data_IF_886567074662
#
_entry.id   IF_886567074662
#
_cell.length_a   1.000
_cell.length_b   1.000
_cell.length_c   1.000
_cell.angle_alpha   90.00
_cell.angle_beta   90.00
_cell.angle_gamma   90.00
#
_symmetry.space_group_name_H-M   'P 1'
#
loop_
_entity.id
_entity.type
_entity.pdbx_description
1 polymer ?
#
# COMPACT_ATOMS: atom_id res chain seq x y z
N UNK A 1 2.25 12.96 -14.88
CA UNK A 1 2.68 11.87 -13.63
C UNK A 1 1.77 10.85 -14.51
N UNK A 2 2.59 9.41 -14.16
CA UNK A 2 1.99 7.94 -14.20
C UNK A 2 1.10 7.88 -12.84
N UNK A 3 -0.04 6.86 -13.08
CA UNK A 3 -0.54 6.50 -11.54
C UNK A 3 -0.02 5.65 -11.02
N UNK A 4 0.46 6.05 -9.80
CA UNK A 4 0.98 4.95 -8.26
C UNK A 4 -0.08 4.12 -8.20
N UNK A 5 0.19 2.28 -8.25
CA UNK A 5 -0.20 2.04 -7.36
C UNK A 5 0.10 1.64 -5.82
N UNK A 6 -0.20 1.59 -4.91
CA UNK A 6 0.42 1.94 -3.18
C UNK A 6 -0.11 0.62 -2.77
N UNK A 7 0.18 -0.69 -2.49
CA UNK A 7 -0.51 -1.93 -1.59
C UNK A 7 0.26 -1.07 -0.01
N UNK A 8 -0.77 -1.04 0.48
CA UNK A 8 -0.57 -0.48 2.21
C UNK A 8 -1.26 -1.63 3.13
N UNK A 9 -1.47 -0.98 4.22
CA UNK A 9 -2.29 -1.55 5.39
C UNK A 9 -1.32 -2.53 6.38
N UNK A 10 0.10 -2.50 6.03
CA UNK A 10 0.76 -3.48 6.62
C UNK A 10 1.69 -2.99 7.49
N UNK A 11 1.74 -2.06 8.92
CA UNK A 11 0.20 -1.31 8.29
C UNK A 11 0.12 -0.04 8.08
N UNK A 12 -1.40 0.35 8.78
CA UNK A 12 -2.01 1.39 8.16
C UNK A 12 -1.46 2.82 8.68
N UNK A 13 -0.62 3.07 9.64
CA UNK A 13 -0.29 3.92 10.00
C UNK A 13 1.20 4.17 8.90
N UNK A 14 2.17 3.46 8.75
CA UNK A 14 3.38 3.35 7.79
C UNK A 14 2.34 3.99 6.40
N UNK A 15 1.45 3.19 6.46
CA UNK A 15 1.34 3.27 4.81
C UNK A 15 0.32 4.82 4.66
N UNK A 16 0.01 5.83 5.56
CA UNK A 16 -0.25 6.70 5.85
C UNK A 16 0.63 8.39 5.95
N UNK A 17 1.77 7.67 5.70
CA UNK A 17 3.33 8.87 6.27
C UNK A 17 3.70 8.15 4.80
N UNK A 18 3.68 7.25 4.01
CA UNK A 18 3.90 6.99 2.58
C UNK A 18 3.03 8.10 1.44
N UNK A 19 1.29 8.11 2.00
CA UNK A 19 0.61 8.99 0.60
C UNK A 19 1.21 10.22 1.41
N UNK A 20 1.34 10.96 2.44
CA UNK A 20 2.02 12.60 3.02
C UNK A 20 2.77 12.54 2.36
N UNK A 21 3.53 11.90 2.32
CA UNK A 21 5.19 12.24 1.68
C UNK A 21 5.07 12.25 0.21
N UNK A 22 4.49 11.46 -0.16
CA UNK A 22 4.32 11.00 -2.02
C UNK A 22 3.41 12.58 -2.08
N UNK A 23 2.43 12.85 -1.80
CA UNK A 23 1.87 14.15 -1.99
C UNK A 23 2.75 15.40 -1.76
N UNK A 24 3.26 15.40 -0.80
CA UNK A 24 4.30 16.56 -0.20
C UNK A 24 4.94 16.94 -1.03
N UNK A 25 5.91 15.85 -1.76
CA UNK A 25 7.06 15.67 -2.66
C UNK A 25 6.60 16.02 -4.12
N UNK A 26 5.56 15.37 -4.32
CA UNK A 26 4.73 15.63 -5.71
C UNK A 26 4.19 17.19 -5.97
N UNK A 27 4.04 17.81 -4.41
CA UNK A 27 3.47 19.13 -5.13
C UNK A 27 4.58 19.88 -4.93
N UNK A 28 5.80 20.17 -4.18
CA UNK A 28 6.95 20.81 -4.32
C UNK A 28 7.74 20.94 -5.48
N UNK A 29 7.50 19.79 -6.46
CA UNK A 29 8.29 19.63 -7.77
C UNK A 29 6.96 20.23 -9.01
N UNK A 30 5.53 19.91 -8.48
CA UNK A 30 4.83 20.32 -9.90
C UNK A 30 3.68 20.78 -9.47
N UNK A 31 3.91 21.00 -8.41
CA UNK A 31 2.22 22.53 -8.06
C UNK A 31 0.76 21.62 -8.29
N UNK A 32 0.63 19.95 -8.09
CA UNK A 32 -0.39 19.05 -8.25
C UNK A 32 -0.11 18.51 -7.38
N UNK A 33 -0.77 17.66 -6.75
CA UNK A 33 -1.57 16.16 -6.19
C UNK A 33 -1.02 15.04 -6.96
N UNK A 34 -0.53 14.02 -6.08
CA UNK A 34 -0.01 12.88 -6.66
C UNK A 34 -1.49 11.50 -7.30
N UNK A 35 -1.47 11.21 -8.59
CA UNK A 35 -1.83 10.51 -9.07
C UNK A 35 -1.43 8.90 -8.20
N UNK A 36 -2.67 8.38 -8.04
CA UNK A 36 -2.34 7.23 -6.52
C UNK A 36 -3.71 6.38 -6.44
N UNK A 37 -3.62 5.05 -6.45
CA UNK A 37 -4.71 4.33 -5.61
C UNK A 37 -4.00 3.29 -4.49
N UNK A 38 -4.39 3.33 -3.59
CA UNK A 38 -4.02 2.79 -2.51
C UNK A 38 -4.65 1.39 -2.64
N UNK A 39 -4.73 0.69 -2.08
CA UNK A 39 -5.33 -0.88 -1.83
C UNK A 39 -4.41 -0.88 -0.06
N UNK A 40 -5.25 -1.06 0.33
CA UNK A 40 -5.16 -1.40 2.29
C UNK A 40 -5.49 -2.31 2.49
N UNK A 41 -4.38 -3.48 2.94
CA UNK A 41 -5.25 -4.68 3.49
C UNK A 41 -4.88 -5.10 4.69
N UNK A 42 -5.76 -5.69 5.34
CA UNK A 42 -5.70 -6.17 7.06
C UNK A 42 -4.36 -6.51 7.32
N UNK A 43 -3.78 -5.82 8.28
CA UNK A 43 -2.81 -6.28 9.03
C UNK A 43 -2.74 -7.73 10.10
N UNK A 44 -3.67 -7.67 10.68
CA UNK A 44 -4.01 -9.13 11.38
C UNK A 44 -4.26 -10.10 10.38
N UNK A 45 -4.65 -10.46 9.23
CA UNK A 45 -4.67 -11.43 8.71
C UNK A 45 -3.38 -11.81 7.84
N UNK A 46 -2.71 -11.04 7.51
CA UNK A 46 -1.45 -11.05 6.61
C UNK A 46 -0.52 -11.57 8.18
N UNK A 47 -0.32 -10.94 8.83
CA UNK A 47 0.51 -11.45 10.07
C UNK A 47 0.20 -12.35 10.85
N UNK A 48 -1.12 -12.32 10.71
CA UNK A 48 -1.31 -14.59 11.29
C UNK A 48 -0.80 -15.14 10.53
N UNK A 49 -1.11 -14.88 9.14
CA UNK A 49 -0.68 -16.45 8.01
C UNK A 49 0.92 -15.94 7.94
N UNK A 50 1.39 -14.93 8.19
CA UNK A 50 2.80 -14.98 8.08
C UNK A 50 3.59 -15.52 9.42
N UNK A 51 3.13 -15.74 10.58
CA UNK A 51 3.43 -16.36 11.68
C UNK A 51 3.07 -17.96 11.82
N UNK A 52 2.42 -18.10 11.25
CA UNK A 52 2.16 -19.29 10.61
C UNK A 52 2.92 -20.29 9.47
N UNK A 53 3.63 -19.45 8.74
CA UNK A 53 4.14 -20.03 7.69
C UNK A 53 3.18 -20.04 6.51
N UNK A 54 2.56 -19.28 6.47
CA UNK A 54 1.50 -19.47 5.37
C UNK A 54 1.37 -18.87 4.29
N UNK A 55 2.85 -18.88 3.76
CA UNK A 55 3.30 -18.10 2.33
C UNK A 55 2.17 -17.75 1.41
N UNK A 56 1.93 -18.81 0.68
CA UNK A 56 1.38 -18.96 -0.69
C UNK A 56 -0.76 -18.13 -0.43
N UNK A 57 -0.98 -18.16 1.17
CA UNK A 57 -2.49 -17.56 1.49
C UNK A 57 -1.75 -16.47 1.46
N UNK A 58 -0.65 -15.63 2.12
CA UNK A 58 -0.49 -14.06 1.64
C UNK A 58 -0.39 -14.08 0.38
N UNK A 59 0.67 -14.75 -0.48
CA UNK A 59 0.23 -14.49 -1.43
C UNK A 59 -1.06 -13.85 -2.39
N UNK A 60 -1.88 -14.98 -2.11
CA UNK A 60 -3.26 -15.14 -2.47
C UNK A 60 -4.16 -13.67 -1.97
N UNK A 61 -3.80 -13.35 -0.85
CA UNK A 61 -4.15 -12.32 -0.36
C UNK A 61 -4.19 -10.95 -1.34
N UNK A 62 -3.18 -10.77 -2.23
CA UNK A 62 -3.11 -9.84 -3.07
C UNK A 62 -3.92 -9.52 -3.79
N UNK A 63 -3.89 -7.95 -4.79
CA UNK A 63 -4.92 -8.30 -5.65
C UNK A 63 -4.25 -9.30 -6.98
N UNK A 64 -5.86 -10.23 -6.35
CA UNK A 64 -5.84 -11.43 -7.49
C UNK A 64 -6.09 -10.45 -9.10
N UNK A 65 -5.40 -9.59 -9.68
CA UNK A 65 -5.83 -8.96 -10.43
C UNK A 65 -5.68 -9.91 -11.82
N UNK A 66 -7.28 -10.59 -12.53
CA UNK A 66 -6.99 -11.50 -13.09
C UNK A 66 -6.61 -10.75 -14.38
#
# INVERSE_FOLDING_TARGET
MKVIGLIGGLSWESTSLYYKHINTLTLSQYDQNAKLVLYSMDFGEVTTLLQNHQYEEVKNLGLNVY
#
